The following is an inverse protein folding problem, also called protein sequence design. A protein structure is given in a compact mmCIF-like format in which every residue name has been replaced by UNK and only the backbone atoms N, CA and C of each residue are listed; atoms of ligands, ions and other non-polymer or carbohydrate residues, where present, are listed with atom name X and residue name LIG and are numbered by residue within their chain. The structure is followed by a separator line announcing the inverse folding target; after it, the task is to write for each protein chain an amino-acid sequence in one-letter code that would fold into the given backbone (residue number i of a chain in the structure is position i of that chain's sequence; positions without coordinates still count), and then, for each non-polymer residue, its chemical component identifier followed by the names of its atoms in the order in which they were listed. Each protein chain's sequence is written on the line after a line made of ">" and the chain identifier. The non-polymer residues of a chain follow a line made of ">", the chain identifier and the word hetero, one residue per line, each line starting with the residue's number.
data_IF_750394985675
#
_entry.id   IF_750394985675
#
_cell.length_a   1.000
_cell.length_b   1.000
_cell.length_c   1.000
_cell.angle_alpha   90.00
_cell.angle_beta   90.00
_cell.angle_gamma   90.00
#
_symmetry.space_group_name_H-M   'P 1'
#
loop_
_entity.id
_entity.type
_entity.pdbx_description
1 polymer ?
#
# COMPACT_ATOMS: atom_id res chain seq x y z
N UNK A 1 -42.37 -7.88 29.18
CA UNK A 1 -42.90 -6.65 29.44
C UNK A 1 -41.59 -5.91 27.88
N UNK A 2 -42.83 -5.56 27.22
CA UNK A 2 -42.23 -5.30 26.05
C UNK A 2 -41.80 -3.94 25.92
N UNK A 3 -40.85 -2.75 25.93
CA UNK A 3 -40.75 -1.49 26.12
C UNK A 3 -40.35 -1.33 24.83
N UNK A 4 -41.08 -0.52 23.89
CA UNK A 4 -41.44 0.78 22.80
C UNK A 4 -40.26 1.76 22.94
N UNK A 5 -39.50 1.93 21.94
CA UNK A 5 -38.82 3.02 21.59
C UNK A 5 -39.49 4.13 21.87
N UNK A 6 -40.78 4.53 21.36
CA UNK A 6 -41.64 5.47 21.54
C UNK A 6 -41.74 5.98 23.14
N UNK A 7 -41.48 5.16 24.20
CA UNK A 7 -42.17 5.48 25.00
C UNK A 7 -40.92 6.35 25.75
N UNK A 8 -39.62 5.67 25.41
CA UNK A 8 -38.97 6.55 26.49
C UNK A 8 -38.32 7.75 25.88
N UNK A 9 -38.73 8.56 24.72
CA UNK A 9 -37.97 9.64 24.72
C UNK A 9 -39.28 11.22 24.74
N UNK A 10 -40.84 10.33 24.94
CA UNK A 10 -41.80 11.15 25.75
C UNK A 10 -41.46 11.03 27.46
N UNK A 11 -40.65 10.21 28.05
CA UNK A 11 -40.45 10.30 29.31
C UNK A 11 -39.14 10.85 30.02
N UNK A 12 -38.29 11.02 28.73
CA UNK A 12 -37.04 12.11 29.07
C UNK A 12 -36.78 13.60 29.27
N UNK A 13 -37.84 14.17 28.99
CA UNK A 13 -38.22 15.88 28.68
C UNK A 13 -39.11 16.09 30.48
N UNK A 14 -38.45 16.12 30.92
CA UNK A 14 -38.49 17.32 32.72
C UNK A 14 -37.93 16.73 33.51
N UNK A 15 -37.62 17.88 34.10
CA UNK A 15 -36.80 18.15 35.47
C UNK A 15 -34.88 18.24 35.40
N UNK A 16 -34.37 19.18 35.74
CA UNK A 16 -34.78 20.15 36.29
C UNK A 16 -33.99 21.26 36.10
N UNK A 17 -34.82 22.94 36.28
CA UNK A 17 -33.40 24.02 35.94
C UNK A 17 -33.00 23.85 37.52
N UNK A 18 -31.87 23.91 37.27
CA UNK A 18 -30.43 24.31 37.78
C UNK A 18 -29.69 25.85 37.49
N UNK A 19 -30.31 26.88 37.58
CA UNK A 19 -29.84 28.62 37.67
C UNK A 19 -28.56 28.19 38.94
N UNK A 20 -27.13 28.38 38.26
CA UNK A 20 -26.58 28.57 39.20
C UNK A 20 -24.92 27.82 39.21
N UNK A 21 -24.66 27.52 38.37
CA UNK A 21 -23.24 26.53 38.44
C UNK A 21 -22.06 26.98 37.03
N UNK A 22 -22.78 27.63 35.94
CA UNK A 22 -22.29 27.35 34.61
C UNK A 22 -21.26 28.50 34.41
N UNK A 23 -20.68 29.47 34.83
CA UNK A 23 -19.59 30.23 35.23
C UNK A 23 -18.13 29.32 34.60
N UNK A 24 -18.16 28.01 35.51
CA UNK A 24 -17.11 27.52 35.59
C UNK A 24 -16.52 26.73 34.30
N UNK A 25 -17.23 26.13 33.80
CA UNK A 25 -17.18 25.40 32.30
C UNK A 25 -16.86 25.97 31.32
N UNK A 26 -17.10 27.31 30.90
CA UNK A 26 -17.08 28.09 29.49
C UNK A 26 -15.76 28.77 29.77
N UNK A 27 -15.35 29.02 31.00
CA UNK A 27 -14.08 29.84 30.98
C UNK A 27 -12.69 28.53 30.98
N UNK A 28 -12.99 27.54 30.46
CA UNK A 28 -12.29 26.22 30.26
C UNK A 28 -11.77 26.41 28.48
N UNK A 29 -12.66 27.21 27.58
CA UNK A 29 -12.56 27.31 25.91
C UNK A 29 -11.60 28.59 25.98
N UNK A 30 -11.31 29.22 27.25
CA UNK A 30 -10.59 30.70 26.70
C UNK A 30 -9.20 30.10 27.26
N UNK A 31 -8.86 28.63 26.72
CA UNK A 31 -7.32 28.50 26.64
C UNK A 31 -6.89 29.36 25.65
N UNK A 32 -5.69 30.22 25.83
CA UNK A 32 -4.55 31.34 25.54
C UNK A 32 -4.27 30.98 24.27
N UNK A 33 -4.49 31.63 23.04
CA UNK A 33 -3.87 31.91 22.06
C UNK A 33 -3.56 30.90 21.16
N UNK A 34 -4.24 30.61 20.03
CA UNK A 34 -3.53 30.18 18.84
C UNK A 34 -2.29 30.43 19.04
N UNK A 35 -1.41 29.63 19.22
CA UNK A 35 0.06 29.43 18.39
C UNK A 35 -0.27 29.52 17.23
N UNK A 36 0.25 29.97 16.08
CA UNK A 36 0.38 29.85 14.90
C UNK A 36 1.60 28.56 15.07
N UNK A 37 1.26 26.88 15.51
CA UNK A 37 1.41 25.98 14.77
C UNK A 37 2.43 25.63 13.64
N UNK A 38 3.25 26.52 12.84
CA UNK A 38 3.79 26.35 12.19
C UNK A 38 4.06 24.53 12.16
N UNK A 39 3.32 23.60 10.95
CA UNK A 39 3.41 22.73 10.92
C UNK A 39 5.20 22.79 10.10
N UNK A 40 5.67 21.53 10.75
CA UNK A 40 7.28 21.52 10.86
C UNK A 40 7.45 20.04 9.78
N UNK A 41 7.44 19.96 8.80
CA UNK A 41 7.98 18.07 8.43
C UNK A 41 8.90 17.52 9.16
N UNK A 42 8.08 16.45 9.42
CA UNK A 42 8.12 15.70 10.46
C UNK A 42 9.43 14.58 9.95
N UNK A 43 9.53 14.71 8.70
CA UNK A 43 10.11 13.16 7.43
C UNK A 43 11.66 13.77 6.95
N UNK A 44 12.02 14.74 7.77
CA UNK A 44 13.36 15.45 7.17
C UNK A 44 14.71 14.71 7.66
N UNK A 45 14.68 13.67 8.45
CA UNK A 45 15.43 12.60 9.30
C UNK A 45 15.15 11.22 8.91
N UNK A 46 13.87 10.58 8.05
CA UNK A 46 13.73 9.66 7.94
C UNK A 46 15.02 8.74 6.79
N UNK A 47 15.25 8.21 7.20
CA UNK A 47 16.37 7.02 6.28
C UNK A 47 15.40 6.26 5.30
N UNK A 48 15.29 6.57 4.17
CA UNK A 48 14.57 5.56 3.24
C UNK A 48 15.28 4.02 3.54
N UNK A 49 14.36 2.88 2.94
CA UNK A 49 14.70 1.89 2.80
C UNK A 49 16.06 1.53 2.14
N UNK A 50 16.99 0.80 2.11
CA UNK A 50 18.29 0.46 1.51
C UNK A 50 18.25 -0.61 0.82
N UNK A 51 19.13 -1.21 -0.06
CA UNK A 51 18.94 -2.73 -0.91
C UNK A 51 18.81 -3.77 0.02
N UNK A 52 19.60 -3.63 1.12
CA UNK A 52 19.79 -5.25 1.67
C UNK A 52 18.34 -5.31 2.59
N UNK A 53 17.26 -4.20 2.90
CA UNK A 53 16.25 -4.58 3.19
C UNK A 53 15.43 -5.26 1.88
N UNK A 54 15.15 -5.12 0.78
CA UNK A 54 14.88 -5.55 0.01
C UNK A 54 15.13 -6.93 -0.70
N UNK A 55 16.67 -7.00 -0.55
CA UNK A 55 17.33 -8.63 -0.56
C UNK A 55 16.60 -9.88 0.86
N UNK A 56 16.73 -8.94 1.55
CA UNK A 56 16.00 -9.71 3.19
C UNK A 56 14.77 -10.04 3.01
N UNK A 57 13.76 -8.86 2.45
CA UNK A 57 12.23 -9.70 1.66
C UNK A 57 12.50 -10.69 0.85
N UNK A 58 13.71 -10.65 0.16
CA UNK A 58 13.46 -11.49 -1.44
C UNK A 58 13.51 -12.79 -0.53
N UNK A 59 15.24 -13.02 0.07
CA UNK A 59 15.19 -14.19 0.69
C UNK A 59 14.14 -14.84 1.52
N UNK A 60 13.37 -14.01 2.40
CA UNK A 60 12.30 -14.35 3.57
C UNK A 60 11.43 -14.94 2.15
N UNK A 61 11.07 -14.74 1.08
CA UNK A 61 10.57 -15.28 -0.05
C UNK A 61 10.85 -16.50 -0.57
N UNK A 62 12.13 -16.42 -0.77
CA UNK A 62 12.81 -17.55 -1.33
C UNK A 62 12.49 -18.46 -0.17
N UNK A 63 12.52 -18.32 1.16
CA UNK A 63 12.57 -19.37 2.07
C UNK A 63 10.97 -20.38 2.21
N UNK A 64 9.98 -19.35 2.25
CA UNK A 64 8.57 -19.42 1.52
C UNK A 64 8.68 -20.28 0.72
N UNK A 65 8.83 -20.14 -0.43
CA UNK A 65 8.94 -20.85 -1.52
C UNK A 65 9.81 -22.47 -1.44
N UNK A 66 10.67 -22.27 -0.82
CA UNK A 66 11.23 -23.66 -0.55
C UNK A 66 10.80 -24.57 0.22
N UNK A 67 9.82 -23.81 1.50
CA UNK A 67 9.07 -24.53 2.18
C UNK A 67 7.70 -25.13 1.49
N UNK A 68 7.42 -24.35 0.65
CA UNK A 68 6.00 -24.80 0.03
C UNK A 68 6.25 -25.69 -1.76
N UNK A 69 7.28 -25.77 -1.78
CA UNK A 69 7.81 -26.22 -2.92
C UNK A 69 7.64 -25.53 -4.12
N UNK A 70 7.84 -24.33 -4.27
CA UNK A 70 7.22 -23.52 -5.24
C UNK A 70 8.59 -23.09 -6.34
N UNK A 71 8.54 -23.19 -6.97
CA UNK A 71 9.87 -23.19 -8.14
C UNK A 71 10.14 -21.49 -8.62
N UNK A 72 8.88 -20.79 -8.99
CA UNK A 72 9.00 -19.65 -9.38
C UNK A 72 7.30 -18.85 -8.67
N UNK A 73 7.61 -17.39 -8.46
CA UNK A 73 6.82 -16.80 -8.14
C UNK A 73 6.25 -15.67 -9.43
N UNK A 74 5.41 -15.02 -10.17
CA UNK A 74 4.94 -14.26 -11.09
C UNK A 74 4.39 -13.17 -10.12
N UNK A 75 5.11 -12.38 -10.42
CA UNK A 75 4.25 -10.81 -9.27
C UNK A 75 4.55 -9.43 -10.83
N UNK A 76 3.06 -8.78 -10.65
CA UNK A 76 2.48 -7.78 -11.66
C UNK A 76 2.85 -6.42 -10.87
N UNK A 77 2.64 -5.00 -11.48
CA UNK A 77 3.14 -3.40 -10.97
C UNK A 77 2.04 -4.01 -10.22
N UNK A 78 2.47 -3.33 -8.87
CA UNK A 78 1.83 -2.87 -7.70
C UNK A 78 2.29 -2.80 -7.05
N UNK A 79 1.54 -2.90 -5.23
CA UNK A 79 2.09 -3.17 -3.94
C UNK A 79 3.38 -4.23 -3.46
N UNK A 80 3.13 -5.56 -4.20
CA UNK A 80 3.61 -6.08 -3.75
C UNK A 80 5.02 -6.12 -4.84
N UNK A 81 5.03 -5.41 -5.87
CA UNK A 81 6.22 -5.39 -6.53
C UNK A 81 7.10 -4.01 -6.12
N UNK A 82 6.44 -3.21 -5.63
CA UNK A 82 7.09 -1.82 -4.58
C UNK A 82 7.75 -2.57 -3.49
N UNK A 83 6.73 -3.34 -3.18
CA UNK A 83 7.77 -3.77 -1.34
C UNK A 83 8.70 -4.84 -1.51
N UNK A 84 8.78 -6.03 -2.55
CA UNK A 84 10.02 -6.74 -2.84
C UNK A 84 10.95 -6.20 -4.20
N UNK A 85 10.81 -5.69 -4.74
CA UNK A 85 11.78 -5.00 -5.90
C UNK A 85 11.86 -3.42 -5.86
N UNK A 86 11.60 -2.70 -5.42
CA UNK A 86 11.49 -1.08 -4.85
C UNK A 86 10.78 -0.45 -6.61
N UNK A 87 10.14 -0.97 -7.32
CA UNK A 87 9.72 -0.77 -8.56
C UNK A 87 8.31 -0.75 -8.36
N UNK A 88 8.20 0.86 -8.79
CA UNK A 88 6.33 1.40 -8.63
C UNK A 88 5.96 1.36 -10.66
N UNK A 89 5.22 0.27 -10.70
CA UNK A 89 4.37 0.14 -11.89
C UNK A 89 3.26 0.45 -11.41
N UNK A 90 1.91 1.06 -12.05
CA UNK A 90 0.91 1.20 -12.54
C UNK A 90 0.68 -0.34 -13.67
N UNK A 91 -0.80 -0.99 -13.18
CA UNK A 91 -1.24 -1.99 -13.83
C UNK A 91 -1.95 -1.56 -14.88
N UNK A 92 -1.47 -1.80 -15.82
CA UNK A 92 -2.44 -1.37 -16.92
C UNK A 92 -3.06 -3.02 -17.82
N UNK A 93 -3.67 -2.54 -19.09
CA UNK A 93 -3.97 -4.05 -19.58
C UNK A 93 -2.57 -4.75 -20.59
N UNK A 94 -1.44 -4.02 -20.23
CA UNK A 94 -0.59 -4.90 -20.52
C UNK A 94 0.03 -5.71 -19.56
N UNK A 95 0.96 -6.52 -20.01
CA UNK A 95 1.49 -7.45 -19.09
C UNK A 95 3.08 -6.98 -18.73
N UNK A 96 2.90 -6.50 -17.75
CA UNK A 96 4.05 -5.70 -16.80
C UNK A 96 4.83 -6.95 -15.47
N UNK A 97 6.00 -7.78 -15.67
CA UNK A 97 6.04 -7.67 -14.25
C UNK A 97 7.42 -8.60 -14.02
N UNK A 98 7.44 -9.36 -12.85
CA UNK A 98 8.96 -10.37 -12.66
C UNK A 98 8.70 -11.68 -12.65
N UNK A 99 9.36 -12.37 -12.82
CA UNK A 99 9.81 -13.87 -12.60
C UNK A 99 10.63 -13.99 -11.68
N UNK A 100 9.97 -14.35 -10.05
CA UNK A 100 11.11 -14.60 -9.13
C UNK A 100 11.08 -15.83 -9.11
N UNK A 101 12.42 -16.62 -9.77
CA UNK A 101 12.84 -18.11 -8.82
C UNK A 101 13.60 -17.86 -8.03
N UNK A 102 13.13 -19.60 -7.49
CA UNK A 102 13.41 -19.67 -6.44
C UNK A 102 14.95 -19.49 -5.85
N UNK A 103 15.62 -19.99 -6.92
CA UNK A 103 16.98 -19.45 -6.97
C UNK A 103 17.65 -19.20 -8.60
N UNK A 104 18.71 -17.96 -8.09
CA UNK A 104 18.81 -16.92 -9.54
C UNK A 104 18.27 -15.81 -9.65
N UNK A 105 18.30 -14.71 -10.15
CA UNK A 105 18.24 -13.51 -10.30
C UNK A 105 16.45 -13.38 -11.22
N UNK A 106 15.82 -12.26 -10.94
CA UNK A 106 14.47 -11.89 -11.74
C UNK A 106 14.52 -11.67 -12.70
N UNK A 107 13.77 -12.57 -13.33
CA UNK A 107 13.78 -12.78 -14.32
C UNK A 107 12.03 -11.31 -15.18
N UNK A 108 12.63 -9.99 -15.95
CA UNK A 108 11.37 -9.01 -15.91
C UNK A 108 10.80 -9.47 -17.19
N UNK A 109 9.33 -9.02 -17.39
CA UNK A 109 8.52 -9.22 -18.37
C UNK A 109 8.46 -7.49 -18.57
N UNK A 110 8.10 -7.02 -19.94
CA UNK A 110 7.61 -5.63 -20.67
C UNK A 110 7.53 -5.45 -22.02
N UNK A 111 6.46 -5.00 -22.20
CA UNK A 111 5.89 -4.06 -23.28
C UNK A 111 7.45 -3.30 -23.69
N UNK A 112 7.58 -4.25 -25.09
CA UNK A 112 9.25 -3.82 -26.42
C UNK A 112 9.53 -2.11 -25.75
N UNK A 113 8.64 -1.44 -26.23
CA UNK A 113 8.61 0.01 -26.06
C UNK A 113 8.43 0.70 -24.79
N UNK A 114 8.37 0.14 -23.94
CA UNK A 114 8.22 0.50 -21.89
C UNK A 114 9.58 -0.28 -21.48
N UNK A 115 10.19 -1.23 -22.68
CA UNK A 115 11.86 -1.91 -21.37
C UNK A 115 12.32 -0.87 -21.45
N UNK A 116 13.31 0.45 -22.24
CA UNK A 116 13.95 1.23 -21.48
C UNK A 116 13.56 1.91 -20.65
N UNK A 117 12.28 2.57 -19.92
CA UNK A 117 12.04 3.17 -19.11
C UNK A 117 12.06 2.00 -18.29
N UNK A 118 11.45 1.09 -17.97
CA UNK A 118 11.59 -0.35 -16.74
C UNK A 118 13.42 -0.34 -16.64
N UNK A 119 13.95 -0.67 -17.66
CA UNK A 119 15.69 -0.48 -17.13
C UNK A 119 16.12 0.68 -16.00
N UNK A 120 15.24 1.86 -16.62
CA UNK A 120 15.98 3.07 -15.56
C UNK A 120 15.21 2.39 -14.28
N UNK A 121 14.20 2.31 -13.86
CA UNK A 121 13.62 1.63 -13.05
C UNK A 121 13.88 0.15 -11.90
N UNK A 122 14.29 -0.67 -12.47
CA UNK A 122 14.86 -2.00 -12.04
C UNK A 122 16.30 -1.93 -11.18
N UNK A 123 16.05 -1.90 -10.05
CA UNK A 123 17.21 -2.20 -9.33
C UNK A 123 17.74 -3.57 -9.36
N UNK A 124 16.89 -4.52 -9.16
CA UNK A 124 17.42 -5.90 -9.56
C UNK A 124 17.48 -6.95 -9.96
N UNK A 125 18.17 -7.83 -10.87
CA UNK A 125 17.83 -8.25 -12.15
C UNK A 125 18.46 -7.11 -13.52
N UNK A 126 18.71 -8.19 -14.00
CA UNK A 126 18.85 -6.94 -15.26
C UNK A 126 18.77 -7.94 -16.76
N UNK A 127 17.78 -8.89 -16.41
CA UNK A 127 17.23 -9.41 -17.70
C UNK A 127 15.67 -9.34 -17.78
N UNK A 128 16.05 -8.36 -18.75
CA UNK A 128 14.19 -8.00 -19.39
C UNK A 128 13.84 -8.61 -20.62
N UNK A 129 12.91 -9.16 -20.68
CA UNK A 129 12.17 -9.83 -21.80
C UNK A 129 11.34 -9.45 -21.83
N UNK A 130 11.18 -8.88 -23.40
CA UNK A 130 10.14 -7.71 -24.39
C UNK A 130 8.92 -8.80 -25.23
N UNK A 131 7.98 -8.34 -25.01
CA UNK A 131 7.24 -8.55 -26.32
C UNK A 131 6.43 -7.28 -27.09
N UNK A 132 6.75 -7.93 -28.23
CA UNK A 132 5.54 -6.61 -29.28
C UNK A 132 4.10 -6.51 -28.90
N UNK A 133 3.56 -5.26 -29.45
CA UNK A 133 2.06 -5.19 -29.21
C UNK A 133 1.37 -6.45 -30.18
N UNK A 134 1.51 -7.30 -31.02
CA UNK A 134 0.91 -8.13 -31.52
C UNK A 134 1.36 -9.34 -31.33
N UNK A 135 1.81 -9.63 -30.67
CA UNK A 135 2.48 -10.80 -29.71
C UNK A 135 1.99 -11.35 -28.37
N UNK A 136 2.11 -12.68 -28.09
CA UNK A 136 1.13 -12.94 -26.65
C UNK A 136 2.42 -12.90 -25.71
N UNK A 137 1.79 -12.03 -24.91
CA UNK A 137 3.06 -11.76 -23.75
C UNK A 137 3.10 -13.17 -22.84
N UNK A 138 2.04 -13.85 -22.94
CA UNK A 138 2.09 -15.11 -22.03
C UNK A 138 2.87 -16.12 -23.29
N UNK A 139 2.60 -16.37 -24.29
CA UNK A 139 3.96 -17.14 -24.65
C UNK A 139 5.39 -16.55 -24.27
N UNK A 140 5.82 -15.33 -24.40
CA UNK A 140 6.69 -15.17 -23.57
C UNK A 140 6.84 -15.45 -22.27
N UNK A 141 5.69 -15.59 -21.50
CA UNK A 141 5.98 -15.69 -20.14
C UNK A 141 6.26 -17.58 -20.37
N UNK A 142 5.71 -18.49 -21.01
CA UNK A 142 5.70 -19.55 -20.91
C UNK A 142 7.64 -20.05 -21.32
N UNK A 143 8.10 -19.25 -22.29
CA UNK A 143 9.41 -19.18 -22.50
C UNK A 143 9.91 -18.84 -21.60
N UNK A 144 9.79 -18.16 -20.63
CA UNK A 144 10.57 -17.28 -19.55
C UNK A 144 10.68 -18.57 -18.50
N UNK A 145 9.52 -19.85 -18.30
CA UNK A 145 9.37 -20.29 -17.20
C UNK A 145 10.24 -21.62 -17.94
N UNK A 146 10.46 -22.05 -18.77
CA UNK A 146 11.04 -23.01 -19.62
C UNK A 146 12.63 -22.11 -19.61
N UNK A 147 13.39 -21.09 -19.26
CA UNK A 147 14.77 -20.78 -20.06
C UNK A 147 15.29 -20.69 -18.33
N UNK A 148 14.77 -20.58 -17.32
CA UNK A 148 14.96 -20.48 -15.82
C UNK A 148 16.09 -21.55 -15.23
N UNK A 149 17.01 -21.27 -15.05
CA UNK A 149 17.96 -22.31 -14.71
C UNK A 149 17.94 -24.15 -13.78
N UNK A 150 16.58 -23.52 -13.25
CA UNK A 150 16.34 -25.12 -12.64
C UNK A 150 14.37 -25.24 -13.28
N UNK A 151 14.68 -26.28 -13.66
CA UNK A 151 13.29 -27.08 -14.23
C UNK A 151 11.87 -26.47 -13.09
N UNK A 152 11.02 -25.18 -14.11
CA UNK A 152 10.15 -24.83 -12.96
C UNK A 152 8.73 -25.65 -13.17
N UNK A 153 8.02 -26.34 -12.03
CA UNK A 153 7.09 -26.98 -12.08
C UNK A 153 5.38 -26.29 -11.64
N UNK A 154 6.20 -25.64 -10.78
CA UNK A 154 4.93 -25.35 -9.63
C UNK A 154 5.11 -23.65 -9.22
N UNK A 155 4.00 -22.83 -9.82
CA UNK A 155 4.52 -21.60 -10.30
C UNK A 155 3.84 -20.75 -9.34
N UNK A 156 3.69 -20.23 -7.74
CA UNK A 156 3.07 -19.05 -7.59
C UNK A 156 2.75 -17.63 -8.14
N UNK A 157 1.32 -17.92 -7.75
CA UNK A 157 0.82 -16.31 -8.69
C UNK A 157 0.28 -15.29 -7.56
N UNK A 158 1.04 -14.10 -7.61
CA UNK A 158 0.70 -13.24 -6.65
C UNK A 158 -0.74 -12.93 -6.58
N UNK A 159 -1.80 -13.03 -5.69
CA UNK A 159 -2.96 -12.55 -5.25
C UNK A 159 -3.74 -11.26 -5.91
N UNK A 160 -2.58 -10.32 -6.22
CA UNK A 160 -2.91 -9.32 -7.27
C UNK A 160 -2.89 -9.35 -8.53
N UNK A 161 -2.86 -10.45 -8.92
CA UNK A 161 -2.98 -10.76 -10.31
C UNK A 161 -3.80 -10.40 -11.20
N UNK A 162 -3.97 -9.80 -12.18
CA UNK A 162 -5.32 -9.74 -12.66
C UNK A 162 -5.75 -10.72 -13.46
N UNK A 163 -6.84 -10.88 -12.80
CA UNK A 163 -7.26 -13.14 -13.75
C UNK A 163 -7.01 -13.02 -14.79
N UNK A 164 -7.54 -11.83 -15.75
CA UNK A 164 -7.05 -12.38 -16.82
C UNK A 164 -5.98 -12.42 -17.41
N UNK A 165 -4.78 -12.58 -16.61
CA UNK A 165 -3.22 -12.49 -16.84
C UNK A 165 -2.76 -13.96 -16.30
N UNK A 166 -3.37 -14.53 -15.02
CA UNK A 166 -3.50 -15.84 -14.61
C UNK A 166 -4.58 -16.53 -16.14
N UNK A 167 -4.98 -16.48 -16.17
CA UNK A 167 -6.06 -17.07 -17.55
C UNK A 167 -4.88 -17.17 -18.61
N UNK A 168 -4.54 -16.35 -18.98
CA UNK A 168 -3.53 -15.99 -19.85
C UNK A 168 -2.31 -17.02 -20.02
N UNK A 169 -1.82 -17.23 -18.98
CA UNK A 169 -0.54 -18.00 -18.60
C UNK A 169 -0.91 -19.44 -18.10
N UNK A 170 -2.12 -19.51 -17.76
CA UNK A 170 -3.11 -20.97 -17.81
C UNK A 170 -3.01 -21.60 -18.86
N UNK A 171 -3.43 -20.96 -20.02
CA UNK A 171 -3.51 -20.71 -21.45
C UNK A 171 -2.09 -21.74 -22.28
N UNK A 172 -1.01 -21.10 -21.99
CA UNK A 172 0.10 -21.34 -22.50
C UNK A 172 1.15 -21.54 -21.54
N UNK A 173 0.99 -21.83 -20.30
CA UNK A 173 2.34 -22.39 -19.17
C UNK A 173 1.50 -24.15 -18.93
N UNK A 174 2.70 -25.14 -18.95
CA UNK A 174 2.57 -26.60 -18.90
C UNK A 174 2.68 -26.80 -17.36
N UNK A 175 3.29 -25.74 -16.34
CA UNK A 175 3.21 -25.48 -15.10
C UNK A 175 2.03 -25.58 -14.28
N UNK A 176 1.84 -26.17 -13.25
CA UNK A 176 1.12 -25.54 -12.26
C UNK A 176 1.22 -24.71 -11.33
N UNK A 177 -0.18 -23.85 -11.94
CA UNK A 177 -0.58 -22.42 -11.12
C UNK A 177 -0.85 -22.10 -9.91
N UNK A 178 -0.61 -21.95 -8.78
CA UNK A 178 -0.85 -22.13 -7.98
C UNK A 178 -1.56 -20.61 -6.83
N UNK A 179 -2.19 -21.06 -5.62
CA UNK A 179 -2.38 -19.50 -4.90
C UNK A 179 -0.68 -18.96 -4.05
N UNK A 180 -0.26 -17.38 -4.73
CA UNK A 180 0.84 -17.10 -3.50
C UNK A 180 0.58 -16.54 -2.88
N UNK A 181 -0.30 -16.00 -2.13
CA UNK A 181 -0.95 -15.59 -1.13
C UNK A 181 -0.69 -15.98 0.46
N UNK A 182 -0.40 -17.57 0.54
CA UNK A 182 0.43 -17.72 1.50
C UNK A 182 2.59 -17.67 1.43
N UNK A 183 2.52 -17.11 0.49
CA UNK A 183 3.57 -16.76 0.53
C UNK A 183 4.21 -15.06 0.73
N UNK A 184 2.89 -14.50 0.44
CA UNK A 184 3.12 -13.01 -0.24
C UNK A 184 2.89 -12.45 1.52
N UNK A 185 1.73 -13.06 1.93
CA UNK A 185 1.03 -12.40 3.18
C UNK A 185 1.76 -12.49 4.42
N UNK A 186 2.17 -13.40 4.76
CA UNK A 186 3.57 -13.49 5.87
C UNK A 186 4.53 -12.53 5.58
N UNK A 187 4.91 -12.33 4.49
CA UNK A 187 6.08 -11.24 4.31
C UNK A 187 5.55 -9.95 4.69
N UNK A 188 4.83 -9.67 4.10
CA UNK A 188 3.67 -8.53 4.75
C UNK A 188 3.01 -8.02 5.74
N UNK A 189 2.71 -9.25 5.85
CA UNK A 189 2.15 -9.47 7.45
C UNK A 189 2.97 -8.71 8.58
N UNK A 190 4.17 -9.37 9.15
CA UNK A 190 5.03 -8.68 9.99
C UNK A 190 6.02 -7.85 9.44
N UNK A 191 5.76 -6.75 10.43
CA UNK A 191 6.57 -5.70 10.06
C UNK A 191 8.00 -5.78 10.67
N UNK A 192 9.07 -4.80 9.80
CA UNK A 192 10.17 -4.92 10.51
C UNK A 192 10.21 -3.89 11.18
N UNK A 193 11.52 -3.67 12.07
CA UNK A 193 11.69 -2.37 12.81
C UNK A 193 11.42 -0.98 12.25
N UNK A 194 12.00 -1.39 10.86
CA UNK A 194 11.67 0.53 10.27
C UNK A 194 10.70 0.46 9.45
N UNK A 195 9.79 -0.57 8.76
CA UNK A 195 8.57 -0.48 8.70
C UNK A 195 7.88 0.24 9.81
N UNK A 196 7.37 -0.50 11.06
CA UNK A 196 6.66 0.09 11.80
C UNK A 196 6.96 1.44 12.27
N UNK A 197 8.25 1.66 11.89
CA UNK A 197 8.73 3.51 12.39
C UNK A 197 7.85 4.17 11.51
N UNK A 198 8.27 3.57 10.01
CA UNK A 198 7.14 4.47 8.97
C UNK A 198 5.60 4.69 9.24
N UNK A 199 5.57 3.75 9.68
CA UNK A 199 4.10 3.54 9.91
C UNK A 199 3.66 4.44 11.04
N UNK A 200 4.53 4.05 12.34
CA UNK A 200 4.39 4.98 13.82
C UNK A 200 4.28 6.77 13.12
N UNK A 201 5.30 7.08 12.31
CA UNK A 201 5.93 8.39 11.55
C UNK A 201 4.67 8.96 10.87
N UNK A 202 3.82 7.88 9.93
CA UNK A 202 2.55 8.63 9.15
C UNK A 202 1.73 8.66 9.82
N UNK A 203 1.34 7.93 10.88
CA UNK A 203 -0.07 8.37 12.00
C UNK A 203 0.10 9.24 13.11
N UNK A 204 1.36 9.61 13.03
CA UNK A 204 1.43 11.20 14.29
C UNK A 204 1.70 12.40 12.95
N UNK A 205 2.02 12.27 11.59
CA UNK A 205 1.50 13.24 11.03
C UNK A 205 0.01 13.43 10.53
N UNK A 206 -0.31 11.90 10.38
CA UNK A 206 -1.92 11.87 10.27
C UNK A 206 -2.39 12.83 11.37
N UNK A 207 -2.29 12.30 12.66
CA UNK A 207 -2.56 13.02 13.98
C UNK A 207 -2.96 14.43 13.99
N UNK A 208 -1.64 14.97 13.95
CA UNK A 208 -0.97 16.56 13.88
C UNK A 208 -2.11 17.11 12.58
N UNK A 209 -2.22 16.99 11.30
CA UNK A 209 -3.01 17.24 10.61
C UNK A 209 -4.32 17.46 10.82
N UNK A 210 -5.06 16.27 11.15
CA UNK A 210 -6.02 16.60 11.59
C UNK A 210 -6.44 17.54 12.84
N UNK A 211 -5.40 17.40 13.88
CA UNK A 211 -5.90 18.53 14.99
C UNK A 211 -5.38 19.83 14.64
N UNK A 212 -4.53 20.12 13.78
CA UNK A 212 -4.32 21.69 12.77
C UNK A 212 -5.48 21.82 11.99
N UNK A 213 -6.31 20.89 11.00
CA UNK A 213 -7.08 20.92 10.17
C UNK A 213 -8.12 21.91 11.02
N UNK A 214 -8.75 20.78 11.98
CA UNK A 214 -9.87 20.86 13.02
C UNK A 214 -9.52 22.35 13.44
N UNK A 215 -8.45 22.88 13.98
CA UNK A 215 -8.62 24.10 14.56
C UNK A 215 -8.89 25.78 13.35
N UNK A 216 -8.96 25.36 12.48
CA UNK A 216 -9.18 25.98 11.22
C UNK A 216 -10.36 25.84 11.07
N UNK A 217 -11.32 25.16 11.79
CA UNK A 217 -12.95 24.85 11.28
C UNK A 217 -13.74 26.22 11.58
N UNK A 218 -14.27 26.79 10.71
CA UNK A 218 -15.42 27.77 10.71
C UNK A 218 -16.64 27.49 10.35
N UNK A 219 -17.91 28.16 10.81
CA UNK A 219 -19.22 28.62 10.45
C UNK A 219 -19.07 28.17 9.00
N UNK A 220 -19.77 27.47 7.93
CA UNK A 220 -20.22 28.22 6.18
C UNK A 220 -18.92 27.11 6.02
N UNK A 221 -18.09 26.30 6.50
CA UNK A 221 -17.10 25.95 5.73
C UNK A 221 -17.75 24.35 5.22
N UNK A 222 -17.09 23.80 3.73
CA UNK A 222 -18.13 22.76 3.18
C UNK A 222 -16.91 21.19 3.73
N UNK A 223 -17.74 20.31 3.95
CA UNK A 223 -16.72 19.48 3.28
C UNK A 223 -15.28 19.57 2.80
N UNK A 224 -15.34 20.02 1.54
CA UNK A 224 -14.47 19.97 0.52
C UNK A 224 -13.01 20.95 1.43
N UNK A 225 -13.53 21.99 2.09
CA UNK A 225 -12.64 22.74 2.52
C UNK A 225 -12.07 22.44 3.48
N UNK A 226 -12.55 21.55 4.50
CA UNK A 226 -12.38 20.71 5.38
C UNK A 226 -10.79 20.11 4.99
N UNK A 227 -11.58 19.05 4.15
CA UNK A 227 -10.21 18.16 3.21
C UNK A 227 -8.97 18.92 2.89
N UNK A 228 -9.52 19.95 2.32
CA UNK A 228 -8.25 21.05 1.35
C UNK A 228 -7.43 21.44 2.66
N UNK A 229 -8.39 21.83 4.06
CA UNK A 229 -7.38 22.10 5.04
C UNK A 229 -6.58 20.57 5.55
N UNK A 230 -7.08 19.38 5.88
CA UNK A 230 -6.28 17.89 5.61
C UNK A 230 -4.88 17.42 4.96
N UNK A 231 -5.39 17.65 3.54
CA UNK A 231 -4.23 18.01 2.29
C UNK A 231 -2.71 18.61 2.90
N UNK A 232 -3.13 20.03 3.28
CA UNK A 232 -2.79 21.23 3.18
C UNK A 232 -1.87 20.37 4.43
N UNK A 233 -2.48 20.41 6.00
CA UNK A 233 -1.58 19.99 6.78
C UNK A 233 -0.90 18.57 7.00
N UNK A 234 -0.97 17.87 5.88
CA UNK A 234 -0.15 16.67 5.27
C UNK A 234 1.10 16.82 4.75
N UNK A 235 1.00 17.73 3.79
CA UNK A 235 1.96 18.15 2.72
C UNK A 235 3.54 19.22 4.04
N UNK A 236 2.41 20.21 4.64
CA UNK A 236 3.56 20.63 5.40
C UNK A 236 4.18 20.06 6.56
N UNK A 237 3.25 18.70 6.83
CA UNK A 237 4.14 17.94 7.82
C UNK A 237 5.27 16.77 6.80
N UNK A 238 5.16 17.06 5.28
CA UNK A 238 5.86 16.31 4.85
C UNK A 238 5.65 14.99 4.40
N UNK A 239 4.05 14.50 4.22
CA UNK A 239 4.17 13.68 3.31
C UNK A 239 2.96 13.79 2.43
N UNK A 240 3.45 13.31 1.32
CA UNK A 240 3.41 12.87 0.06
C UNK A 240 1.90 11.99 -0.44
N UNK A 241 1.17 12.18 -1.19
CA UNK A 241 -0.08 11.12 -1.86
C UNK A 241 -1.45 11.61 -0.69
N UNK A 242 -2.64 10.74 -1.16
CA UNK A 242 -4.06 10.98 -0.95
C UNK A 242 -4.14 9.49 0.09
N UNK A 243 -4.33 10.44 1.29
CA UNK A 243 -5.03 9.67 2.36
C UNK A 243 -6.01 10.24 2.76
N UNK A 244 -7.19 8.94 2.38
CA UNK A 244 -8.44 9.61 2.34
C UNK A 244 -9.06 9.44 3.89
N UNK A 245 -9.44 9.82 5.12
CA UNK A 245 -10.88 9.53 5.25
C UNK A 245 -12.22 9.79 4.60
N UNK A 246 -12.97 8.75 4.56
CA UNK A 246 -13.88 8.04 4.18
C UNK A 246 -15.52 8.90 5.69
N UNK A 247 -15.82 9.97 5.38
CA UNK A 247 -16.66 10.28 6.36
C UNK A 247 -18.21 9.71 5.89
#
# INVERSE_FOLDING_TARGET
>A
MKYDRRSFVRTGGLSLAFAGLVPAFIQSCTGKGTENTVLEDLTRDVQPLADQDYMARQEKVRGLMAKQKIDALWIEGGTNMKYFFDVSWWSSERVFGVVFPLSGDPVWVSPGFEAPRAAEVIRFGDDIRTWEEHESPYVLLKDVFKSLATPVKRIAIDPNVRNFVVEGIRKQASQELVDGSGIIDPCRGIKTEKELSYMELANRITKKAYQWAFSQVEPGMTPQDLRALISTGHENLGATGEGWPLF
#
